data_IF_183365801624
#
_entry.id   IF_183365801624
#
_cell.length_a   1.000
_cell.length_b   1.000
_cell.length_c   1.000
_cell.angle_alpha   90.00
_cell.angle_beta   90.00
_cell.angle_gamma   90.00
#
_symmetry.space_group_name_H-M   'P 1'
#
loop_
_entity.id
_entity.type
_entity.pdbx_description
1 polymer ?
#
# COMPACT_ATOMS: atom_id res chain seq x y z
N UNK A 1 24.77 -28.69 5.86
CA UNK A 1 23.63 -29.13 6.17
C UNK A 1 22.94 -27.96 7.43
N UNK A 2 23.58 -27.65 8.15
CA UNK A 2 22.25 -25.93 8.66
C UNK A 2 22.23 -24.74 7.52
N UNK A 3 22.80 -24.73 6.52
CA UNK A 3 22.25 -24.03 5.43
C UNK A 3 21.04 -24.24 4.50
N UNK A 4 21.14 -25.31 4.39
CA UNK A 4 20.07 -26.20 3.54
C UNK A 4 18.47 -26.38 4.75
N UNK A 5 18.62 -26.24 5.74
CA UNK A 5 17.89 -26.19 6.91
C UNK A 5 17.09 -24.56 6.45
N UNK A 6 18.11 -23.68 6.87
CA UNK A 6 17.85 -22.32 6.94
C UNK A 6 17.05 -22.01 5.30
N UNK A 7 17.37 -22.13 4.16
CA UNK A 7 16.87 -22.18 2.65
C UNK A 7 15.20 -22.30 2.52
N UNK A 8 15.37 -23.82 3.95
CA UNK A 8 14.02 -24.16 3.20
C UNK A 8 12.68 -23.77 4.40
N UNK A 9 13.09 -23.04 5.34
CA UNK A 9 12.67 -21.88 6.28
C UNK A 9 11.99 -20.57 5.82
N UNK A 10 12.89 -20.41 5.14
CA UNK A 10 13.23 -18.52 4.59
C UNK A 10 11.91 -18.85 3.39
N UNK A 11 11.96 -20.16 2.37
CA UNK A 11 11.07 -20.19 1.47
C UNK A 11 10.11 -21.05 1.76
N UNK A 12 9.38 -21.46 2.86
CA UNK A 12 8.63 -21.78 3.50
C UNK A 12 7.36 -20.51 3.83
N UNK A 13 8.24 -19.95 4.32
CA UNK A 13 7.30 -18.41 4.80
C UNK A 13 7.32 -17.08 4.22
N UNK A 14 7.88 -17.64 2.72
CA UNK A 14 7.49 -16.15 2.10
C UNK A 14 6.56 -16.64 1.12
N UNK A 15 5.93 -18.05 0.84
CA UNK A 15 4.71 -18.60 0.23
C UNK A 15 3.60 -18.71 1.29
N UNK A 16 4.05 -18.43 2.53
CA UNK A 16 2.95 -18.31 3.61
C UNK A 16 2.13 -16.72 3.57
N UNK A 17 3.53 -15.91 3.53
CA UNK A 17 2.95 -14.01 3.66
C UNK A 17 2.39 -13.52 2.05
N UNK A 18 2.55 -14.47 0.87
CA UNK A 18 2.29 -14.07 -0.29
C UNK A 18 0.72 -13.84 -0.10
N UNK A 19 0.79 -15.10 0.07
CA UNK A 19 -1.34 -15.89 0.64
C UNK A 19 -2.20 -14.81 1.32
N UNK A 20 -1.39 -13.79 1.99
CA UNK A 20 -1.84 -13.39 3.46
C UNK A 20 -2.23 -11.55 2.89
N UNK A 21 -1.84 -11.75 1.59
CA UNK A 21 -1.50 -9.97 1.22
C UNK A 21 -2.71 -9.83 0.44
N UNK A 22 -3.82 -8.89 0.45
CA UNK A 22 -4.72 -8.55 -0.16
C UNK A 22 -4.76 -7.28 -0.97
N UNK A 23 -4.96 -7.16 -2.50
CA UNK A 23 -4.34 -6.46 -3.36
C UNK A 23 -5.58 -5.79 -3.14
N UNK A 24 -6.02 -4.14 -3.09
CA UNK A 24 -7.42 -3.74 -3.50
C UNK A 24 -6.92 -2.07 -4.10
N UNK A 25 -7.78 -1.79 -4.92
CA UNK A 25 -7.85 -0.32 -5.37
C UNK A 25 -7.88 0.88 -4.31
N UNK A 26 -7.78 2.13 -5.00
CA UNK A 26 -8.13 3.36 -4.14
C UNK A 26 -9.07 3.45 -4.29
N UNK A 27 -10.13 3.84 -2.90
CA UNK A 27 -11.30 3.88 -3.35
C UNK A 27 -11.76 4.94 -2.12
N UNK A 28 -11.38 5.77 -1.54
CA UNK A 28 -11.83 6.52 -0.19
C UNK A 28 -10.47 7.25 0.20
N UNK A 29 -10.68 8.47 0.52
CA UNK A 29 -9.75 9.78 1.66
C UNK A 29 -9.48 8.98 2.54
N UNK A 30 -10.50 7.88 3.20
CA UNK A 30 -9.82 7.04 4.38
C UNK A 30 -8.42 6.47 4.16
N UNK A 31 -7.96 5.77 3.10
CA UNK A 31 -6.76 5.37 2.83
C UNK A 31 -5.81 6.69 2.66
N UNK A 32 -5.99 7.82 2.48
CA UNK A 32 -4.88 8.81 2.53
C UNK A 32 -3.47 9.06 3.62
N UNK A 33 -4.39 8.73 4.94
CA UNK A 33 -3.14 9.04 5.94
C UNK A 33 -2.11 7.90 5.95
N UNK A 34 -2.70 6.25 5.72
CA UNK A 34 -1.81 5.31 5.75
C UNK A 34 -0.71 5.14 4.51
N UNK A 35 -1.37 5.68 3.04
CA UNK A 35 -0.52 5.98 2.09
C UNK A 35 0.42 7.34 1.86
N UNK A 36 0.28 7.66 3.00
CA UNK A 36 1.08 8.78 3.12
C UNK A 36 2.17 8.78 4.32
N UNK A 37 2.19 7.86 5.23
CA UNK A 37 2.26 7.93 6.40
C UNK A 37 3.64 6.55 5.59
N UNK A 38 3.03 5.64 4.84
CA UNK A 38 4.12 4.62 4.14
C UNK A 38 4.80 5.21 2.94
N UNK A 39 4.49 5.73 2.03
CA UNK A 39 5.75 6.72 1.52
C UNK A 39 6.61 7.78 2.38
N UNK A 40 6.04 8.29 2.78
CA UNK A 40 6.46 9.47 3.48
C UNK A 40 8.31 8.61 4.04
N UNK A 41 7.93 7.20 4.52
CA UNK A 41 8.91 6.83 5.33
C UNK A 41 10.40 6.42 4.36
N UNK A 42 10.00 6.58 2.46
CA UNK A 42 10.93 6.15 2.25
C UNK A 42 11.53 7.71 1.20
N UNK A 43 10.84 8.71 1.73
CA UNK A 43 11.61 10.34 1.22
C UNK A 43 11.73 10.35 2.27
N UNK A 44 13.53 11.26 1.35
CA UNK A 44 13.77 12.48 2.11
C UNK A 44 12.95 13.83 2.49
N UNK A 45 11.77 14.09 1.60
CA UNK A 45 11.28 15.35 1.81
C UNK A 45 9.63 14.82 1.77
N UNK A 46 8.43 14.83 2.75
CA UNK A 46 7.28 14.26 2.41
C UNK A 46 6.27 15.18 0.93
N UNK A 47 5.86 14.47 0.61
CA UNK A 47 4.59 15.76 -0.66
C UNK A 47 3.71 15.86 0.30
N UNK A 48 3.51 17.75 0.12
CA UNK A 48 2.26 17.76 0.37
C UNK A 48 0.75 17.09 0.02
N UNK A 49 0.15 17.50 1.06
CA UNK A 49 -1.22 16.39 0.71
C UNK A 49 -1.96 16.83 -0.43
N UNK A 50 -1.73 18.18 -1.41
CA UNK A 50 -2.12 18.19 -2.76
C UNK A 50 -1.72 17.40 -3.69
N UNK A 51 -0.24 16.91 -3.59
CA UNK A 51 0.08 16.39 -4.46
C UNK A 51 -0.55 14.62 -4.77
N UNK A 52 -0.65 13.98 -3.06
CA UNK A 52 -1.30 12.44 -3.21
C UNK A 52 -2.65 12.99 -3.48
N UNK A 53 -3.67 13.99 -3.40
CA UNK A 53 -5.16 14.06 -4.03
C UNK A 53 -5.10 14.61 -5.52
N UNK A 54 -3.93 14.71 -5.71
CA UNK A 54 -4.14 15.22 -6.90
C UNK A 54 -4.12 13.59 -7.76
N UNK A 55 -3.09 12.88 -7.51
CA UNK A 55 -3.10 11.66 -8.25
C UNK A 55 -4.08 10.45 -7.78
N UNK A 56 -4.62 10.68 -6.52
CA UNK A 56 -5.45 9.54 -6.27
C UNK A 56 -7.34 9.99 -6.48
N UNK A 57 -7.54 11.45 -6.55
CA UNK A 57 -8.71 11.58 -7.36
C UNK A 57 -8.65 11.77 -8.22
N UNK A 58 -7.16 11.85 -9.30
CA UNK A 58 -7.85 12.24 -10.68
C UNK A 58 -7.29 10.45 -11.33
N UNK A 59 -6.96 9.49 -10.65
CA UNK A 59 -7.11 8.60 -11.72
C UNK A 59 -6.75 7.56 -10.40
N UNK A 60 -7.89 7.35 -9.71
CA UNK A 60 -7.92 6.49 -8.67
C UNK A 60 -8.00 4.53 -9.08
N UNK A 61 -8.53 4.56 -10.03
CA UNK A 61 -8.28 3.26 -10.61
C UNK A 61 -7.06 2.93 -10.90
N UNK A 62 -6.06 3.63 -11.49
CA UNK A 62 -4.44 3.27 -11.25
C UNK A 62 -3.54 3.41 -10.48
N UNK A 63 -4.48 3.37 -8.95
CA UNK A 63 -3.84 3.33 -7.88
C UNK A 63 -3.97 1.95 -6.90
N UNK A 64 -3.13 1.35 -6.48
CA UNK A 64 -3.55 -0.04 -6.05
C UNK A 64 -2.51 0.41 -4.57
N UNK A 65 -2.83 -0.49 -3.44
CA UNK A 65 -2.82 -0.29 -1.71
C UNK A 65 -2.84 -2.28 -1.62
N UNK A 66 -1.75 -2.58 -1.13
CA UNK A 66 -1.70 -4.01 -0.69
C UNK A 66 -1.64 -3.97 1.12
N UNK A 67 -2.05 -4.53 1.55
CA UNK A 67 -2.76 -4.91 2.73
C UNK A 67 -2.35 -6.55 3.37
N UNK A 68 -1.66 -6.61 4.41
CA UNK A 68 -1.50 -7.85 5.30
C UNK A 68 -2.89 -7.89 6.33
N UNK A 69 -3.10 -9.22 6.33
CA UNK A 69 -3.99 -9.44 7.90
C UNK A 69 -3.08 -9.39 8.73
N UNK A 70 -2.93 -8.80 9.99
CA UNK A 70 -2.16 -8.97 11.48
C UNK A 70 -3.05 -10.27 12.12
N UNK A 71 -2.05 -11.48 12.01
CA UNK A 71 -2.33 -12.76 13.24
C UNK A 71 -1.63 -11.95 14.57
N UNK A 72 -2.00 -11.04 15.00
CA UNK A 72 -2.18 -10.77 16.73
C UNK A 72 -0.48 -10.85 17.14
N UNK A 73 0.41 -11.43 16.37
CA UNK A 73 1.55 -11.64 16.27
C UNK A 73 2.93 -11.57 15.55
N UNK A 74 4.04 -10.60 15.40
CA UNK A 74 4.83 -10.11 15.11
C UNK A 74 4.76 -8.77 13.86
N UNK A 75 4.50 -7.46 14.96
CA UNK A 75 5.53 -6.79 15.10
C UNK A 75 4.92 -5.47 14.98
N UNK A 76 5.05 -4.84 16.20
CA UNK A 76 4.94 -3.40 16.04
C UNK A 76 5.99 -2.92 15.27
N UNK A 77 5.69 -2.45 14.37
CA UNK A 77 6.43 -1.29 13.73
C UNK A 77 5.80 0.34 14.06
N UNK A 78 6.73 0.86 14.96
CA UNK A 78 6.08 2.07 15.48
C UNK A 78 5.34 2.85 14.05
N UNK A 79 4.53 3.84 14.37
CA UNK A 79 3.83 4.50 13.40
C UNK A 79 3.23 5.65 14.64
N UNK A 80 4.07 6.13 15.35
CA UNK A 80 2.92 7.17 16.06
C UNK A 80 2.54 8.04 15.80
N UNK A 81 1.41 8.12 16.08
CA UNK A 81 0.45 9.22 15.91
C UNK A 81 -0.13 9.91 15.04
N UNK A 82 -1.47 8.78 13.83
CA UNK A 82 -2.08 9.89 13.21
C UNK A 82 -3.42 9.30 14.23
N UNK A 83 -3.83 9.76 15.82
CA UNK A 83 -4.81 9.47 15.68
C UNK A 83 -6.14 9.73 15.06
N UNK A 84 -6.78 8.88 14.62
CA UNK A 84 -8.53 9.32 14.52
C UNK A 84 -9.00 9.58 16.16
N UNK A 85 -9.86 10.71 15.90
CA UNK A 85 -10.02 10.43 17.60
C UNK A 85 -11.23 9.34 17.56
N UNK A 86 -10.91 8.62 18.82
CA UNK A 86 -11.57 7.03 19.08
C UNK A 86 -12.93 7.26 19.46
N UNK A 87 -13.93 8.09 18.35
CA UNK A 87 -14.91 8.29 18.87
C UNK A 87 -16.35 6.58 18.94
N UNK A 88 -16.59 6.68 19.83
CA UNK A 88 -17.39 5.78 20.47
C UNK A 88 -18.15 5.07 19.18
N UNK A 89 -18.23 3.44 19.86
CA UNK A 89 -19.23 2.42 19.05
C UNK A 89 -20.33 2.51 19.34
N UNK A 90 -21.13 3.29 18.19
CA UNK A 90 -22.51 3.35 18.82
C UNK A 90 -23.27 3.00 17.39
N UNK A 91 -24.06 1.99 17.71
CA UNK A 91 -24.91 1.57 16.18
C UNK A 91 -24.57 1.25 14.90
N UNK A 92 -23.82 0.05 14.21
CA UNK A 92 -24.25 -0.72 13.27
C UNK A 92 -24.62 -0.19 12.11
N UNK A 93 -24.05 -0.43 11.16
CA UNK A 93 -24.18 -0.51 9.82
C UNK A 93 -22.92 -1.94 9.20
N UNK A 94 -23.33 -2.98 8.71
CA UNK A 94 -22.93 -4.35 8.44
C UNK A 94 -21.46 -3.79 7.08
N UNK A 95 -20.72 -3.21 7.51
CA UNK A 95 -19.61 -2.91 6.20
C UNK A 95 -18.45 -2.71 7.33
N UNK A 96 -17.98 -4.10 7.41
CA UNK A 96 -16.40 -4.28 8.15
C UNK A 96 -15.01 -4.12 7.45
N UNK A 97 -15.16 -2.17 8.16
CA UNK A 97 -14.17 -1.98 8.46
C UNK A 97 -13.05 -2.84 9.16
N UNK A 98 -12.10 -3.55 8.50
CA UNK A 98 -11.50 -4.49 9.12
C UNK A 98 -10.49 -3.98 9.72
N UNK A 99 -10.34 -3.52 10.88
CA UNK A 99 -9.17 -2.75 11.56
C UNK A 99 -8.39 -3.56 12.12
N UNK A 100 -7.92 -4.95 11.22
CA UNK A 100 -7.03 -5.47 11.39
C UNK A 100 -6.40 -5.76 10.48
N UNK A 101 -6.08 -4.77 9.69
CA UNK A 101 -5.50 -4.89 8.28
C UNK A 101 -3.99 -3.82 8.42
N UNK A 102 -2.87 -4.66 8.02
CA UNK A 102 -1.61 -3.00 7.77
C UNK A 102 -1.53 -3.14 6.56
N UNK A 103 -1.35 -1.56 6.50
CA UNK A 103 -0.55 -1.51 4.54
C UNK A 103 0.60 -1.74 4.31
N UNK A 104 1.00 -2.33 3.50
CA UNK A 104 2.60 -2.62 3.68
C UNK A 104 2.92 -2.62 2.48
N UNK A 105 1.93 -2.09 1.34
CA UNK A 105 2.03 -1.31 0.09
C UNK A 105 1.32 -0.68 -0.89
N UNK A 106 2.09 0.31 -1.77
CA UNK A 106 0.69 1.28 -2.33
C UNK A 106 1.78 1.80 -3.94
N UNK A 107 0.73 1.37 -4.78
CA UNK A 107 1.38 2.07 -6.38
C UNK A 107 0.71 3.42 -6.44
N UNK A 108 1.18 4.22 -6.93
CA UNK A 108 0.07 5.53 -7.46
C UNK A 108 0.37 5.67 -8.93
N UNK A 109 -0.36 5.60 -9.62
CA UNK A 109 -0.24 5.65 -11.34
C UNK A 109 -1.00 7.00 -11.52
N UNK A 110 -0.74 7.19 -13.10
CA UNK A 110 -1.20 8.46 -13.59
C UNK A 110 -1.52 8.01 -14.91
N UNK A 111 -2.13 8.26 -16.37
CA UNK A 111 -2.26 8.47 -17.48
C UNK A 111 -2.75 9.53 -18.02
N UNK A 112 -1.95 10.15 -19.21
CA UNK A 112 -2.62 10.70 -20.10
C UNK A 112 -2.10 10.85 -21.64
N UNK A 113 -3.08 11.29 -22.11
CA UNK A 113 -3.52 11.58 -23.92
C UNK A 113 -2.58 12.12 -23.96
N UNK A 114 -0.94 12.03 -23.96
CA UNK A 114 -0.23 13.11 -24.35
C UNK A 114 0.43 12.29 -25.78
N UNK A 115 -0.05 13.32 -27.02
CA UNK A 115 0.33 12.94 -28.28
C UNK A 115 0.08 14.09 -29.09
N UNK A 116 1.87 14.30 -29.90
CA UNK A 116 1.28 15.42 -31.11
C UNK A 116 0.76 14.89 -31.99
N UNK A 117 0.02 15.48 -32.31
CA UNK A 117 -0.95 15.22 -33.97
C UNK A 117 -1.45 14.28 -34.20
N UNK A 118 -0.21 13.47 -34.81
CA UNK A 118 0.39 12.92 -36.04
C UNK A 118 0.33 10.53 -35.15
N UNK A 119 0.01 11.52 -33.62
CA UNK A 119 0.17 9.73 -33.23
C UNK A 119 -0.19 9.69 -31.41
N UNK A 120 -1.38 9.97 -31.59
CA UNK A 120 -2.79 10.19 -30.34
C UNK A 120 -2.29 8.75 -29.46
N UNK A 121 -1.24 8.36 -28.78
CA UNK A 121 -0.67 7.55 -27.56
C UNK A 121 -1.39 7.62 -26.14
N UNK A 122 -1.92 6.50 -25.63
CA UNK A 122 -1.82 6.98 -24.19
C UNK A 122 -0.28 6.62 -23.19
N UNK A 123 -0.35 7.33 -22.63
CA UNK A 123 0.96 7.66 -22.04
C UNK A 123 0.57 6.93 -20.36
N UNK A 124 1.32 6.26 -19.96
CA UNK A 124 1.26 6.14 -18.19
C UNK A 124 2.24 6.71 -17.64
N UNK A 125 2.39 7.21 -16.41
CA UNK A 125 3.81 6.90 -15.46
C UNK A 125 2.99 6.76 -14.08
N UNK A 126 4.00 5.93 -13.43
CA UNK A 126 3.80 5.67 -11.98
C UNK A 126 4.89 7.00 -11.23
N UNK A 127 3.57 7.12 -9.99
CA UNK A 127 4.30 8.59 -9.62
C UNK A 127 4.91 8.15 -8.59
N UNK A 128 4.14 7.26 -7.40
CA UNK A 128 4.61 6.93 -6.07
C UNK A 128 4.38 5.03 -6.55
N UNK A 129 5.67 4.64 -5.59
CA UNK A 129 5.44 3.40 -5.40
C UNK A 129 6.63 2.88 -4.15
N UNK A 130 5.48 2.48 -2.99
CA UNK A 130 6.17 2.59 -1.72
C UNK A 130 5.98 0.63 -1.14
N UNK A 131 6.67 -0.14 -0.56
CA UNK A 131 6.86 -1.06 -0.08
C UNK A 131 7.39 -1.46 1.53
N UNK A 132 6.68 -1.28 2.52
CA UNK A 132 7.31 -1.54 3.53
C UNK A 132 8.37 -2.60 3.81
N UNK A 133 9.58 -2.26 4.57
CA UNK A 133 10.58 -2.63 4.58
C UNK A 133 10.76 -3.74 4.68
N UNK A 134 9.89 -4.64 6.07
CA UNK A 134 10.10 -5.77 6.29
C UNK A 134 9.65 -6.36 5.25
N UNK A 135 8.59 -6.22 4.43
CA UNK A 135 7.88 -6.75 3.21
C UNK A 135 8.54 -6.80 2.38
N UNK A 136 9.93 -6.05 2.09
CA UNK A 136 10.44 -6.22 0.67
C UNK A 136 11.43 -7.36 0.29
N UNK A 137 11.52 -7.53 -0.66
CA UNK A 137 11.51 -8.66 -1.94
C UNK A 137 10.84 -9.78 -1.91
N UNK A 138 9.32 -9.49 -1.24
CA UNK A 138 8.52 -10.60 -1.34
C UNK A 138 7.27 -10.12 -2.33
N UNK A 139 8.32 -10.21 -3.52
CA UNK A 139 7.35 -9.67 -4.79
C UNK A 139 6.14 -8.69 -4.66
N UNK A 140 6.32 -8.04 -3.58
CA UNK A 140 4.97 -7.23 -3.43
C UNK A 140 4.41 -6.66 -4.50
N UNK A 141 5.83 -5.60 -4.50
CA UNK A 141 6.19 -4.24 -5.89
C UNK A 141 6.29 -4.52 -6.94
N UNK A 142 6.63 -5.60 -7.36
CA UNK A 142 6.42 -6.12 -8.42
C UNK A 142 4.77 -7.11 -9.44
N UNK A 143 3.80 -7.31 -8.43
CA UNK A 143 2.51 -7.75 -8.51
C UNK A 143 1.78 -6.42 -8.56
N UNK A 144 2.05 -4.93 -7.70
CA UNK A 144 1.18 -4.17 -7.71
C UNK A 144 1.39 -2.71 -8.65
#
# INVERSE_FOLDING_TARGET
MLESIQHNLEQKNESSLEARIKYVGYSSEKQLGAIMALVDRDLSEPYSIFTYRYFLCGWPDLCFLAYIDDDASSKAVAGDQYSLEKTSPESMDRDEYDEHRTLVGVIVGKADNEGSQDSKGLCGYIAMLAVETSYRRAGIGAYL
#
